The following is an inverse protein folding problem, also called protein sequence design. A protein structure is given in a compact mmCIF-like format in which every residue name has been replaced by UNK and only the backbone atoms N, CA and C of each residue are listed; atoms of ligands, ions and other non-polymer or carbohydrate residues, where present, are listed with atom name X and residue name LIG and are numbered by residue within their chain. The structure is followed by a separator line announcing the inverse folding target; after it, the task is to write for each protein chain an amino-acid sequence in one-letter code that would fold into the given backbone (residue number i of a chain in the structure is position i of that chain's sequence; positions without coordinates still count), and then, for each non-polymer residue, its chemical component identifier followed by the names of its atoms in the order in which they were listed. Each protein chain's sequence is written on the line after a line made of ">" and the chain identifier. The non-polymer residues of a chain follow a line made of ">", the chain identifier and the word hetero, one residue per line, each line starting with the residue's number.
data_IF_272058832082
#
_entry.id   IF_272058832082
#
_cell.length_a   1.000
_cell.length_b   1.000
_cell.length_c   1.000
_cell.angle_alpha   90.00
_cell.angle_beta   90.00
_cell.angle_gamma   90.00
#
_symmetry.space_group_name_H-M   'P 1'
#
loop_
_entity.id
_entity.type
_entity.pdbx_description
1 polymer ?
#
# COMPACT_ATOMS: atom_id res chain seq x y z
N UNK A 1 -4.84 24.65 -13.02
CA UNK A 1 -4.27 24.13 -11.42
C UNK A 1 -5.21 23.42 -11.17
N UNK A 2 -6.69 23.74 -11.60
CA UNK A 2 -7.86 22.37 -11.09
C UNK A 2 -7.40 20.88 -11.58
N UNK A 3 -7.28 21.03 -12.76
CA UNK A 3 -6.96 19.55 -13.63
C UNK A 3 -5.44 18.84 -13.04
N UNK A 4 -5.10 20.14 -12.50
CA UNK A 4 -3.65 18.96 -12.03
C UNK A 4 -3.68 18.50 -10.50
N UNK A 5 -4.95 19.42 -9.98
CA UNK A 5 -5.04 18.43 -8.42
C UNK A 5 -6.11 17.22 -8.33
N UNK A 6 -6.96 17.23 -9.25
CA UNK A 6 -7.39 16.20 -9.73
C UNK A 6 -6.87 15.09 -9.97
N UNK A 7 -5.64 15.24 -10.89
CA UNK A 7 -5.38 14.03 -11.61
C UNK A 7 -4.33 13.35 -10.07
N UNK A 8 -3.86 14.48 -9.19
CA UNK A 8 -2.65 14.23 -8.22
C UNK A 8 -3.55 13.54 -7.50
N UNK A 9 -4.99 13.78 -6.98
CA UNK A 9 -6.23 12.98 -6.12
C UNK A 9 -6.51 11.62 -6.68
N UNK A 10 -6.44 11.15 -7.75
CA UNK A 10 -6.43 10.17 -8.19
C UNK A 10 -5.55 9.36 -8.63
N UNK A 11 -3.89 9.47 -8.59
CA UNK A 11 -2.90 9.47 -8.29
C UNK A 11 -2.70 8.49 -6.98
N UNK A 12 -3.18 9.84 -5.67
CA UNK A 12 -3.35 9.73 -4.29
C UNK A 12 -4.33 7.82 -4.29
N UNK A 13 -5.34 8.00 -4.95
CA UNK A 13 -6.14 6.63 -4.41
C UNK A 13 -5.69 5.91 -4.79
N UNK A 14 -5.26 5.73 -6.08
CA UNK A 14 -4.93 4.56 -6.53
C UNK A 14 -3.66 3.65 -5.67
N UNK A 15 -2.87 4.72 -5.59
CA UNK A 15 -1.63 4.62 -4.84
C UNK A 15 -1.84 4.13 -3.32
N UNK A 16 -2.95 4.08 -2.83
CA UNK A 16 -3.05 3.68 -1.46
C UNK A 16 -3.52 2.25 -1.31
N UNK A 17 -4.06 1.26 -2.68
CA UNK A 17 -3.93 0.20 -2.25
C UNK A 17 -2.68 -0.66 -2.30
N UNK A 18 -1.42 -0.60 -3.29
CA UNK A 18 -0.15 -1.11 -2.95
C UNK A 18 0.94 -0.71 -1.80
N UNK A 19 0.23 0.50 -1.41
CA UNK A 19 0.84 0.80 0.07
C UNK A 19 0.32 0.17 1.08
N UNK A 20 -0.66 -0.18 1.11
CA UNK A 20 -1.75 -0.82 2.17
C UNK A 20 -1.20 -2.07 2.32
N UNK A 21 -1.35 -2.95 1.24
CA UNK A 21 -0.66 -4.57 0.32
C UNK A 21 0.58 -4.53 0.57
N UNK A 22 1.77 -3.63 0.61
CA UNK A 22 2.70 -3.81 0.59
C UNK A 22 3.42 -3.36 2.12
N UNK A 23 2.44 -2.44 2.65
CA UNK A 23 2.94 -2.04 4.51
C UNK A 23 2.66 -3.40 5.31
N UNK A 24 1.24 -3.74 4.88
CA UNK A 24 1.38 -4.50 5.71
C UNK A 24 2.38 -6.29 5.65
N UNK A 25 2.62 -6.51 4.32
CA UNK A 25 3.62 -7.43 4.22
C UNK A 25 4.99 -7.16 4.72
N UNK A 26 5.59 -5.88 4.73
CA UNK A 26 6.67 -5.73 5.19
C UNK A 26 6.79 -5.81 6.81
N UNK A 27 5.22 -5.76 7.76
CA UNK A 27 5.65 -5.97 9.25
C UNK A 27 4.92 -7.51 9.34
N UNK A 28 4.29 -8.15 8.55
CA UNK A 28 4.56 -9.47 8.79
C UNK A 28 5.70 -10.20 9.18
N UNK A 29 6.46 -10.10 7.97
CA UNK A 29 8.01 -10.21 7.59
C UNK A 29 8.92 -10.78 8.47
N UNK A 30 9.29 -11.53 8.73
CA UNK A 30 9.80 -12.03 10.40
C UNK A 30 11.16 -11.43 10.29
N UNK A 31 12.13 -11.52 9.12
CA UNK A 31 13.42 -11.00 8.95
C UNK A 31 13.52 -9.31 9.05
N UNK A 32 12.40 -8.97 8.36
CA UNK A 32 12.05 -7.23 8.25
C UNK A 32 11.78 -6.84 9.55
N UNK A 33 11.41 -7.69 10.93
CA UNK A 33 11.06 -6.81 12.17
C UNK A 33 11.92 -7.42 13.49
N UNK A 34 13.23 -7.89 13.05
CA UNK A 34 14.15 -7.52 13.82
C UNK A 34 14.71 -6.10 13.84
N UNK A 35 15.12 -5.83 15.34
CA UNK A 35 15.96 -4.51 16.24
C UNK A 35 16.80 -3.95 14.96
N UNK A 36 17.45 -4.57 14.31
CA UNK A 36 18.69 -4.25 13.12
C UNK A 36 17.66 -2.64 12.32
N UNK A 37 16.16 -2.69 11.85
CA UNK A 37 15.14 -2.75 11.12
C UNK A 37 14.50 -1.72 11.76
N UNK A 38 14.87 -0.34 11.89
CA UNK A 38 14.24 0.59 12.24
C UNK A 38 12.64 1.14 11.86
N UNK A 39 11.44 1.58 12.16
CA UNK A 39 10.46 1.80 11.57
C UNK A 39 10.49 2.80 10.34
N UNK A 40 11.63 3.99 10.46
CA UNK A 40 12.10 4.92 9.81
C UNK A 40 12.75 3.90 8.11
N UNK A 41 13.28 2.99 8.45
CA UNK A 41 13.34 2.11 7.05
C UNK A 41 12.78 1.37 6.39
N UNK A 42 11.61 1.26 7.20
CA UNK A 42 10.38 0.32 6.83
C UNK A 42 9.34 1.13 6.01
N UNK A 43 9.46 2.05 6.92
CA UNK A 43 8.13 3.46 5.82
C UNK A 43 9.39 3.76 4.62
N UNK A 44 9.84 3.76 4.29
CA UNK A 44 10.68 3.96 3.28
C UNK A 44 10.56 3.30 2.38
N UNK A 45 10.61 1.55 2.66
CA UNK A 45 11.08 1.00 1.86
C UNK A 45 9.60 0.22 1.27
N UNK A 46 8.39 0.60 2.35
CA UNK A 46 7.07 0.81 1.98
C UNK A 46 6.86 1.89 0.89
N UNK A 47 6.98 2.38 1.27
CA UNK A 47 7.35 3.89 -0.59
C UNK A 47 7.99 3.81 -1.30
N UNK A 48 9.05 3.55 -1.30
CA UNK A 48 9.88 2.69 -2.18
C UNK A 48 9.31 2.17 -3.75
N UNK A 49 9.06 1.06 -2.32
CA UNK A 49 8.66 -0.62 -3.54
C UNK A 49 6.60 -0.14 -3.80
N UNK A 50 5.88 0.86 -3.55
CA UNK A 50 4.88 1.25 -3.82
C UNK A 50 5.21 2.15 -5.03
N UNK A 51 6.18 2.72 -5.11
CA UNK A 51 6.42 3.81 -6.23
C UNK A 51 6.90 2.91 -7.68
N UNK A 52 7.33 1.58 -7.15
CA UNK A 52 7.96 0.67 -8.35
C UNK A 52 7.42 -0.21 -8.84
N UNK A 53 5.88 -0.42 -8.04
CA UNK A 53 5.09 -1.50 -8.27
C UNK A 53 3.83 -0.91 -8.63
N UNK A 54 3.51 0.22 -8.76
CA UNK A 54 1.99 1.09 -8.33
C UNK A 54 2.08 1.15 -10.33
N UNK A 55 3.14 1.35 -11.08
CA UNK A 55 2.67 1.33 -12.61
C UNK A 55 2.90 0.16 -12.89
N UNK A 56 2.89 -1.23 -12.75
CA UNK A 56 3.36 -2.18 -12.81
C UNK A 56 2.03 -3.12 -12.25
N UNK A 57 0.84 -2.56 -12.15
CA UNK A 57 -0.22 -3.01 -11.79
C UNK A 57 -1.27 -2.33 -12.10
N UNK A 58 -2.35 -3.03 -12.80
CA UNK A 58 -3.74 -2.44 -12.52
C UNK A 58 -4.86 -1.95 -11.27
N UNK A 59 -4.69 -1.35 -10.43
CA UNK A 59 -5.71 -1.39 -9.55
C UNK A 59 -6.72 -0.81 -9.60
N UNK A 60 -7.59 -1.61 -8.78
CA UNK A 60 -8.98 -0.98 -8.49
C UNK A 60 -9.45 0.47 -8.02
N UNK A 61 -10.09 1.13 -8.97
CA UNK A 61 -10.41 2.23 -9.02
C UNK A 61 -11.88 2.78 -7.85
N UNK A 62 -12.01 2.47 -6.52
CA UNK A 62 -12.85 2.12 -5.26
C UNK A 62 -12.53 3.59 -4.68
N UNK A 63 -13.79 3.98 -4.47
CA UNK A 63 -13.37 5.23 -3.36
C UNK A 63 -13.24 4.72 -2.11
N UNK A 64 -12.00 4.50 -1.46
CA UNK A 64 -11.96 4.37 -0.40
C UNK A 64 -12.92 4.66 1.36
N UNK A 65 -13.53 5.45 1.04
CA UNK A 65 -14.45 5.56 2.19
C UNK A 65 -16.33 5.20 1.71
N UNK A 66 -16.00 4.58 0.77
CA UNK A 66 -17.42 3.75 0.60
C UNK A 66 -17.15 2.48 1.20
N UNK A 67 -18.63 1.95 1.45
CA UNK A 67 -18.43 0.37 2.05
C UNK A 67 -17.78 -0.63 1.76
N UNK A 68 -17.67 -0.46 0.24
CA UNK A 68 -16.66 -1.55 -0.41
C UNK A 68 -15.60 -1.34 -0.04
N UNK A 69 -14.86 0.65 -0.77
CA UNK A 69 -13.76 0.61 -0.48
C UNK A 69 -12.97 0.03 0.99
N UNK A 70 -13.82 0.23 2.14
CA UNK A 70 -13.52 -0.02 3.49
C UNK A 70 -12.94 -1.86 3.66
N UNK A 71 -13.67 -2.27 2.77
CA UNK A 71 -14.06 -4.03 2.75
C UNK A 71 -12.90 -4.35 1.93
N UNK A 72 -12.16 -3.69 0.84
CA UNK A 72 -11.03 -3.87 0.59
C UNK A 72 -10.00 -3.16 1.16
N UNK A 73 -9.94 -2.78 1.93
CA UNK A 73 -8.91 -2.12 2.50
C UNK A 73 -8.73 -3.16 3.73
N UNK A 74 -9.47 -3.79 4.20
CA UNK A 74 -8.97 -5.02 5.43
C UNK A 74 -8.65 -6.00 4.17
N UNK A 75 -9.28 -6.42 2.80
CA UNK A 75 -8.96 -7.55 1.84
C UNK A 75 -7.22 -7.01 1.24
N UNK A 76 -6.89 -6.16 1.16
CA UNK A 76 -5.55 -5.72 1.38
C UNK A 76 -4.73 -5.87 1.78
N UNK A 77 -4.90 -5.51 3.27
CA UNK A 77 -4.20 -5.61 4.53
C UNK A 77 -3.86 -7.08 4.39
N UNK A 78 -5.07 -7.90 4.41
CA UNK A 78 -4.85 -9.65 4.70
C UNK A 78 -4.11 -10.12 3.75
N UNK A 79 -4.01 -9.63 2.72
CA UNK A 79 -3.22 -10.62 1.27
C UNK A 79 -2.11 -10.34 1.86
N UNK A 80 -1.99 -8.84 2.17
CA UNK A 80 -0.21 -8.24 2.33
C UNK A 80 0.46 -9.02 3.96
N UNK A 81 -0.31 -9.40 4.52
CA UNK A 81 0.18 -10.04 5.58
C UNK A 81 -0.17 -11.75 5.24
N UNK A 82 -0.25 -12.10 4.46
CA UNK A 82 -0.59 -13.88 4.24
C UNK A 82 0.79 -13.97 3.50
N UNK A 83 0.75 -12.88 2.53
CA UNK A 83 2.22 -12.65 1.47
C UNK A 83 3.47 -12.71 2.68
N UNK A 84 3.34 -11.66 4.00
CA UNK A 84 4.31 -11.89 4.33
C UNK A 84 4.96 -12.85 5.68
N UNK A 85 3.58 -13.94 6.08
CA UNK A 85 3.99 -14.98 6.57
C UNK A 85 4.22 -16.00 6.23
N UNK A 86 4.16 -16.10 4.98
CA UNK A 86 4.46 -17.65 3.96
C UNK A 86 5.67 -17.47 4.15
#
# INVERSE_FOLDING_TARGET
>A
MELFVADLVERFYTALWPFLRIGAMLIAVPILSIDAVTVRIRVFLTLLLTLLIYPLVDWPIIDPVSAEGLSEIFNQILIGLVMGFL
#
